data_IF_008120315651
#
_entry.id   IF_008120315651
#
_cell.length_a   1.000
_cell.length_b   1.000
_cell.length_c   1.000
_cell.angle_alpha   90.00
_cell.angle_beta   90.00
_cell.angle_gamma   90.00
#
_symmetry.space_group_name_H-M   'P 1'
#
loop_
_entity.id
_entity.type
_entity.pdbx_description
1 polymer ?
#
# COMPACT_ATOMS: atom_id res chain seq x y z
N UNK A 1 -58.26 48.25 26.15
CA UNK A 1 -58.21 47.38 24.61
C UNK A 1 -57.02 46.48 25.55
N UNK A 2 -57.57 45.10 24.78
CA UNK A 2 -56.59 43.96 25.53
C UNK A 2 -55.95 43.86 24.09
N UNK A 3 -54.75 44.24 23.78
CA UNK A 3 -53.86 43.55 22.50
C UNK A 3 -53.86 42.04 21.93
N UNK A 4 -54.69 41.41 21.72
CA UNK A 4 -54.45 39.99 20.50
C UNK A 4 -52.93 39.90 19.70
N UNK A 5 -51.92 39.65 20.64
CA UNK A 5 -51.23 39.55 20.23
C UNK A 5 -50.75 37.82 20.02
N UNK A 6 -51.66 36.87 20.94
CA UNK A 6 -51.37 35.36 20.92
C UNK A 6 -51.35 34.72 20.13
N UNK A 7 -51.87 34.82 18.92
CA UNK A 7 -52.11 33.88 17.63
C UNK A 7 -51.60 33.77 16.83
N UNK A 8 -50.77 34.77 16.40
CA UNK A 8 -49.17 34.64 14.96
C UNK A 8 -48.21 34.93 15.63
N UNK A 9 -47.84 35.43 16.87
CA UNK A 9 -46.28 35.28 17.57
C UNK A 9 -46.39 33.45 17.91
N UNK A 10 -47.09 33.09 18.13
CA UNK A 10 -46.74 31.48 18.67
C UNK A 10 -46.75 30.40 17.24
N UNK A 11 -47.08 31.18 15.90
CA UNK A 11 -46.70 30.32 14.95
C UNK A 11 -45.53 30.80 14.52
N UNK A 12 -44.94 32.12 14.37
CA UNK A 12 -43.85 32.56 14.07
C UNK A 12 -42.70 31.75 14.80
N UNK A 13 -42.94 31.87 16.11
CA UNK A 13 -41.71 31.00 17.14
C UNK A 13 -41.65 29.18 16.62
N UNK A 14 -42.86 28.84 16.54
CA UNK A 14 -42.79 27.58 16.13
C UNK A 14 -42.19 27.28 14.96
N UNK A 15 -42.12 28.30 13.97
CA UNK A 15 -41.23 28.23 12.68
C UNK A 15 -39.76 28.02 12.48
N UNK A 16 -39.63 29.41 13.74
CA UNK A 16 -38.30 29.66 14.00
C UNK A 16 -37.84 28.52 14.48
N UNK A 17 -38.17 27.97 15.70
CA UNK A 17 -37.45 26.72 16.08
C UNK A 17 -37.47 25.47 15.33
N UNK A 18 -38.35 25.54 14.11
CA UNK A 18 -38.51 24.08 13.43
C UNK A 18 -37.16 24.38 12.33
N UNK A 19 -37.10 25.45 11.83
CA UNK A 19 -35.88 25.79 10.70
C UNK A 19 -34.44 25.89 11.33
N UNK A 20 -34.51 26.06 12.46
CA UNK A 20 -33.01 26.29 13.89
C UNK A 20 -32.68 24.92 13.87
N UNK A 21 -33.81 24.16 14.24
CA UNK A 21 -33.62 22.03 14.22
C UNK A 21 -33.05 21.51 13.30
N UNK A 22 -34.05 21.86 11.93
CA UNK A 22 -33.11 21.64 10.62
C UNK A 22 -32.15 22.17 10.33
N UNK A 23 -31.92 22.96 10.36
CA UNK A 23 -30.24 24.09 10.00
C UNK A 23 -29.46 23.04 11.10
N UNK A 24 -29.80 22.85 11.99
CA UNK A 24 -28.72 21.95 13.10
C UNK A 24 -28.48 20.82 12.47
N UNK A 25 -29.68 19.95 12.35
CA UNK A 25 -29.90 18.57 11.39
C UNK A 25 -28.38 18.49 9.89
N UNK A 26 -28.58 19.62 9.30
CA UNK A 26 -28.25 20.04 8.19
C UNK A 26 -27.04 19.87 8.60
N UNK A 27 -26.23 20.66 9.35
CA UNK A 27 -24.71 20.42 9.42
C UNK A 27 -24.06 19.37 10.24
N UNK A 28 -24.85 18.70 11.24
CA UNK A 28 -24.55 17.97 11.70
C UNK A 28 -24.52 16.47 10.59
N UNK A 29 -25.19 16.38 9.51
CA UNK A 29 -24.86 15.62 8.35
C UNK A 29 -23.99 15.76 7.55
N UNK A 30 -23.99 17.21 7.49
CA UNK A 30 -22.83 17.53 6.74
C UNK A 30 -21.83 17.15 7.13
N UNK A 31 -21.09 17.85 8.21
CA UNK A 31 -20.20 17.18 9.11
C UNK A 31 -19.57 15.56 9.04
N UNK A 32 -20.78 14.90 9.23
CA UNK A 32 -20.51 13.55 9.43
C UNK A 32 -20.25 13.20 7.75
N UNK A 33 -20.45 13.88 6.44
CA UNK A 33 -20.23 13.14 5.40
C UNK A 33 -18.82 13.53 4.99
N UNK A 34 -18.55 14.90 5.42
CA UNK A 34 -16.94 15.16 5.49
C UNK A 34 -16.11 14.17 6.52
N UNK A 35 -15.89 13.68 7.46
CA UNK A 35 -15.43 12.40 8.58
C UNK A 35 -15.52 11.22 7.23
N UNK A 36 -16.57 10.54 7.30
CA UNK A 36 -16.19 9.52 5.96
C UNK A 36 -15.73 9.66 4.48
N UNK A 37 -15.25 10.79 4.06
CA UNK A 37 -15.19 11.70 2.61
C UNK A 37 -13.28 11.56 3.13
N UNK A 38 -12.88 11.72 4.38
CA UNK A 38 -11.78 11.93 5.38
C UNK A 38 -11.51 10.05 5.22
N UNK A 39 -12.19 9.52 6.22
CA UNK A 39 -11.69 8.27 6.30
C UNK A 39 -11.41 7.20 5.08
N UNK A 40 -12.36 7.72 4.24
CA UNK A 40 -12.55 6.83 2.14
C UNK A 40 -11.30 7.04 1.77
N UNK A 41 -10.39 8.65 2.07
CA UNK A 41 -9.32 9.02 0.86
C UNK A 41 -8.42 8.25 1.72
N UNK A 42 -7.94 8.09 3.20
CA UNK A 42 -7.14 7.70 4.05
C UNK A 42 -7.02 6.01 3.69
N UNK A 43 -8.37 5.37 3.45
CA UNK A 43 -8.48 3.65 3.55
C UNK A 43 -7.69 3.68 1.91
N UNK A 44 -8.03 4.61 0.73
CA UNK A 44 -7.87 3.93 -0.42
C UNK A 44 -6.34 4.27 -0.94
N UNK A 45 -5.58 5.69 -0.16
CA UNK A 45 -4.54 5.77 -0.16
C UNK A 45 -3.84 4.59 0.87
N UNK A 46 -3.70 3.93 1.54
CA UNK A 46 -3.81 3.14 2.15
C UNK A 46 -3.27 1.89 0.88
N UNK A 47 -4.49 1.48 0.57
CA UNK A 47 -4.82 0.47 -0.76
C UNK A 47 -3.88 0.59 -1.65
N UNK A 48 -3.65 1.78 -1.84
CA UNK A 48 -2.37 1.96 -2.98
C UNK A 48 -1.50 1.66 -2.73
N UNK A 49 -0.73 1.95 -1.62
CA UNK A 49 0.27 1.80 -0.82
C UNK A 49 0.89 0.61 -1.18
N UNK A 50 0.04 -0.16 -0.70
CA UNK A 50 -0.15 -1.79 -0.31
C UNK A 50 0.10 -2.81 -2.27
N UNK A 51 -1.23 -2.25 -2.85
CA UNK A 51 -0.80 -2.64 -4.35
C UNK A 51 0.70 -2.20 -5.10
N UNK A 52 1.36 -1.24 -4.71
CA UNK A 52 2.50 -1.17 -4.87
C UNK A 52 3.56 -1.69 -4.55
N UNK A 53 3.38 -2.04 -3.16
CA UNK A 53 4.38 -3.15 -2.62
C UNK A 53 4.58 -4.93 -2.88
N UNK A 54 2.82 -4.85 -3.12
CA UNK A 54 2.38 -5.80 -4.26
C UNK A 54 2.96 -6.31 -5.60
N UNK A 55 3.54 -4.95 -6.41
CA UNK A 55 3.67 -4.99 -7.51
C UNK A 55 4.95 -4.94 -7.07
N UNK A 56 5.72 -4.24 -6.35
CA UNK A 56 7.33 -4.68 -5.97
C UNK A 56 8.09 -5.79 -6.20
N UNK A 57 6.80 -6.67 -5.30
CA UNK A 57 6.94 -8.19 -5.05
C UNK A 57 7.10 -8.95 -6.30
N UNK A 58 5.63 -8.17 -7.00
CA UNK A 58 5.75 -8.65 -8.62
C UNK A 58 7.12 -8.43 -9.53
N UNK A 59 7.17 -7.65 -9.76
CA UNK A 59 8.35 -6.93 -10.04
C UNK A 59 9.83 -7.52 -9.71
N UNK A 60 10.06 -7.71 -8.05
CA UNK A 60 11.48 -8.27 -7.68
C UNK A 60 11.72 -9.93 -8.57
N UNK A 61 9.96 -10.49 -7.94
CA UNK A 61 10.04 -11.68 -8.68
C UNK A 61 10.12 -12.27 -9.99
N UNK A 62 9.65 -10.90 -11.08
CA UNK A 62 9.78 -10.95 -12.73
C UNK A 62 11.38 -10.72 -12.72
N UNK A 63 12.69 -10.25 -11.81
CA UNK A 63 14.01 -9.61 -12.37
C UNK A 63 14.34 -10.88 -12.24
N UNK A 64 14.04 -12.30 -11.38
CA UNK A 64 14.88 -13.62 -11.21
C UNK A 64 14.70 -14.09 -12.38
N UNK A 65 16.58 -14.12 -12.85
CA UNK A 65 16.34 -14.88 -13.68
C UNK A 65 17.99 -16.08 -13.49
N UNK A 66 17.65 -16.81 -13.88
CA UNK A 66 18.13 -18.09 -14.05
C UNK A 66 19.17 -18.15 -14.73
N UNK A 67 19.45 -17.17 -15.87
CA UNK A 67 20.43 -17.40 -16.54
C UNK A 67 21.77 -17.82 -16.29
N UNK A 68 22.49 -18.77 -16.55
CA UNK A 68 23.69 -19.37 -16.52
C UNK A 68 24.09 -20.05 -15.33
N UNK A 69 23.49 -20.53 -14.55
CA UNK A 69 23.78 -21.52 -13.65
C UNK A 69 24.45 -20.97 -11.88
N UNK A 70 25.25 -19.58 -12.38
CA UNK A 70 25.39 -18.80 -10.96
C UNK A 70 24.72 -18.11 -9.87
N UNK A 71 25.27 -18.65 -8.40
CA UNK A 71 24.15 -17.96 -7.69
C UNK A 71 23.47 -16.36 -7.94
N UNK A 72 21.70 -16.89 -7.87
CA UNK A 72 20.68 -16.04 -7.91
C UNK A 72 21.63 -14.85 -7.98
N UNK A 73 21.65 -13.80 -8.96
CA UNK A 73 22.20 -12.61 -9.09
C UNK A 73 21.00 -11.92 -8.35
N UNK A 74 20.23 -11.40 -7.06
CA UNK A 74 19.32 -10.64 -6.73
C UNK A 74 20.04 -9.22 -6.99
N UNK A 75 19.41 -8.36 -7.88
CA UNK A 75 19.26 -6.60 -8.25
C UNK A 75 18.62 -6.14 -7.01
N UNK A 76 19.23 -5.28 -7.02
CA UNK A 76 18.70 -4.49 -5.57
C UNK A 76 16.90 -3.73 -6.50
N UNK A 77 15.61 -3.95 -5.94
CA UNK A 77 14.86 -3.06 -6.68
C UNK A 77 14.63 -1.60 -6.29
N UNK A 78 14.81 -0.73 -7.50
CA UNK A 78 14.44 0.76 -6.59
C UNK A 78 13.91 1.37 -8.41
N UNK A 79 12.63 1.22 -8.46
CA UNK A 79 11.67 1.33 -9.36
C UNK A 79 10.66 2.20 -9.13
N UNK A 80 10.41 3.23 -10.04
CA UNK A 80 9.12 4.21 -10.14
C UNK A 80 7.65 3.01 -10.88
N UNK A 81 6.86 2.37 -9.93
CA UNK A 81 5.85 1.73 -10.43
C UNK A 81 4.64 2.73 -11.70
N UNK A 82 4.94 3.95 -11.44
CA UNK A 82 3.66 4.78 -11.70
C UNK A 82 4.60 5.76 -13.11
N UNK A 83 5.61 5.04 -13.36
CA UNK A 83 6.78 5.77 -14.99
C UNK A 83 6.47 5.50 -15.94
N UNK A 84 6.53 5.56 -17.25
CA UNK A 84 6.29 5.08 -18.42
C UNK A 84 7.59 4.33 -18.50
N UNK A 85 7.84 2.88 -18.25
CA UNK A 85 9.03 2.29 -18.54
C UNK A 85 10.05 1.96 -17.00
N UNK A 86 10.91 0.97 -16.86
CA UNK A 86 11.70 0.93 -15.62
C UNK A 86 12.68 2.20 -15.24
N UNK A 87 12.10 3.28 -15.03
CA UNK A 87 13.40 4.49 -14.66
C UNK A 87 12.98 4.21 -13.15
N UNK A 88 14.26 4.51 -12.77
CA UNK A 88 14.96 4.71 -11.17
C UNK A 88 14.17 5.26 -10.38
N UNK A 89 13.99 4.78 -8.90
CA UNK A 89 13.44 5.92 -8.23
C UNK A 89 14.79 6.51 -7.54
N UNK A 90 14.55 8.16 -7.94
CA UNK A 90 15.77 9.07 -6.87
C UNK A 90 15.84 9.11 -5.64
N UNK A 91 17.20 8.65 -5.24
CA UNK A 91 17.32 8.62 -3.89
C UNK A 91 16.72 9.90 -3.28
N UNK A 92 16.25 9.62 -1.74
CA UNK A 92 15.63 11.12 -0.96
C UNK A 92 14.58 10.86 -1.44
N UNK A 93 13.82 12.09 -1.48
CA UNK A 93 12.45 12.36 -2.07
C UNK A 93 11.71 11.46 -3.01
N UNK A 94 10.92 10.85 -3.07
CA UNK A 94 9.96 10.50 -4.07
C UNK A 94 9.26 11.91 -4.69
N UNK A 95 9.04 11.72 -5.69
CA UNK A 95 8.97 12.72 -6.87
C UNK A 95 7.08 12.60 -6.71
N UNK A 96 6.74 14.16 -6.84
CA UNK A 96 5.54 14.58 -7.24
C UNK A 96 4.89 13.19 -8.44
N UNK A 97 3.58 12.93 -7.77
CA UNK A 97 3.12 11.63 -8.41
C UNK A 97 3.72 10.36 -8.69
N UNK A 98 4.83 10.25 -7.95
CA UNK A 98 5.73 8.89 -8.52
C UNK A 98 5.24 7.80 -6.91
N UNK A 99 5.57 6.26 -7.43
CA UNK A 99 5.66 5.46 -6.09
C UNK A 99 6.34 4.83 -6.62
N UNK A 100 7.56 4.71 -5.48
CA UNK A 100 8.67 4.24 -5.59
C UNK A 100 9.24 2.36 -4.66
N UNK A 101 8.58 1.61 -5.63
CA UNK A 101 8.95 0.09 -5.04
C UNK A 101 10.95 -0.13 -4.98
N UNK A 102 11.03 -0.19 -3.77
CA UNK A 102 12.50 -0.48 -3.30
C UNK A 102 12.56 -1.65 -2.52
N UNK A 103 13.71 -2.56 -2.28
CA UNK A 103 13.92 -3.62 -2.01
C UNK A 103 15.18 -3.08 -0.67
N UNK A 104 14.61 -3.83 0.35
CA UNK A 104 14.89 -3.41 1.92
C UNK A 104 13.91 -2.75 3.10
N UNK A 105 14.22 -2.50 4.21
CA UNK A 105 13.35 -1.97 5.37
C UNK A 105 13.01 -0.43 4.88
N UNK A 106 12.00 0.16 5.05
CA UNK A 106 11.45 1.59 4.96
C UNK A 106 12.74 2.02 5.96
N UNK A 107 13.19 3.09 5.24
CA UNK A 107 14.29 4.39 5.60
C UNK A 107 15.77 3.65 5.75
N UNK A 108 15.66 2.28 5.56
CA UNK A 108 17.36 1.33 5.00
C UNK A 108 17.40 1.83 3.41
N UNK A 109 18.77 2.35 3.09
CA UNK A 109 19.26 2.70 1.70
C UNK A 109 18.75 1.13 0.97
N UNK A 110 18.45 1.53 -0.57
CA UNK A 110 17.73 0.02 -0.76
C UNK A 110 19.58 -0.89 -1.41
N UNK A 111 18.99 -2.04 -0.88
CA UNK A 111 20.40 -2.59 -0.58
C UNK A 111 19.76 -4.05 -1.05
N UNK A 112 20.66 -4.96 -1.48
CA UNK A 112 20.49 -6.59 -1.26
C UNK A 112 20.74 -7.25 0.40
N UNK A 113 21.01 -6.52 1.29
CA UNK A 113 21.03 -6.59 2.57
C UNK A 113 19.40 -6.78 3.21
N UNK A 114 18.79 -6.73 2.21
CA UNK A 114 17.14 -7.12 2.17
C UNK A 114 16.57 -8.29 2.11
N UNK A 115 17.63 -9.46 1.57
CA UNK A 115 17.47 -10.57 1.20
C UNK A 115 18.04 -11.64 2.15
N UNK A 116 17.54 -12.32 3.04
CA UNK A 116 18.52 -12.88 3.91
C UNK A 116 18.21 -14.48 3.65
N UNK A 117 19.20 -15.81 3.57
CA UNK A 117 18.83 -17.02 3.84
C UNK A 117 18.05 -17.01 5.04
N UNK A 118 17.29 -17.86 4.81
CA UNK A 118 16.27 -18.52 6.33
C UNK A 118 16.53 -19.86 6.29
N UNK A 119 16.44 -20.48 7.34
CA UNK A 119 16.20 -21.96 7.75
C UNK A 119 15.10 -22.34 6.75
N UNK A 120 15.89 -24.12 6.78
CA UNK A 120 15.41 -24.66 4.94
C UNK A 120 13.73 -25.22 5.19
N UNK A 121 13.06 -24.71 5.91
CA UNK A 121 12.03 -25.04 6.68
C UNK A 121 10.63 -23.47 6.11
N UNK A 122 11.51 -22.58 6.35
CA UNK A 122 10.50 -21.13 6.87
C UNK A 122 9.93 -20.36 5.53
N UNK A 123 9.39 -21.45 4.43
CA UNK A 123 8.53 -21.45 3.27
C UNK A 123 7.60 -22.53 3.59
N UNK A 124 7.30 -23.45 4.58
CA UNK A 124 6.62 -24.78 4.54
C UNK A 124 7.29 -26.04 3.75
N UNK A 125 6.34 -26.62 3.86
CA UNK A 125 7.11 -27.79 2.94
C UNK A 125 6.83 -27.49 1.63
N UNK A 126 7.95 -28.45 0.51
CA UNK A 126 7.64 -28.74 -1.13
C UNK A 126 6.11 -29.13 -1.24
N UNK A 127 5.26 -29.31 -0.56
CA UNK A 127 3.66 -29.62 -0.69
C UNK A 127 2.84 -28.67 -0.59
N UNK A 128 3.36 -27.63 0.42
CA UNK A 128 2.44 -26.52 0.80
C UNK A 128 2.62 -25.03 -0.46
N UNK A 129 3.45 -25.20 -0.91
CA UNK A 129 3.89 -23.71 -1.90
C UNK A 129 2.26 -23.63 -2.82
N UNK A 130 2.20 -22.72 -2.54
CA UNK A 130 0.77 -22.31 -3.42
C UNK A 130 1.09 -21.30 -4.59
N UNK A 131 2.37 -20.95 -4.49
CA UNK A 131 2.67 -20.02 -5.68
C UNK A 131 4.00 -20.73 -6.72
N UNK A 132 4.00 -21.04 -7.56
CA UNK A 132 4.76 -21.45 -8.48
C UNK A 132 5.30 -20.78 -9.66
N UNK A 133 5.83 -19.53 -9.28
CA UNK A 133 6.17 -18.63 -10.62
C UNK A 133 7.59 -18.79 -11.36
N UNK A 134 8.10 -18.84 -12.54
CA UNK A 134 9.07 -19.28 -12.95
C UNK A 134 10.30 -20.44 -12.35
N UNK A 135 8.98 -21.71 -13.02
CA UNK A 135 9.62 -22.96 -12.91
C UNK A 135 10.24 -23.52 -13.60
N UNK A 136 12.06 -23.17 -13.74
CA UNK A 136 12.99 -24.02 -15.00
C UNK A 136 13.55 -25.33 -14.44
N UNK A 137 13.31 -26.12 -14.92
CA UNK A 137 12.98 -27.38 -14.78
C UNK A 137 14.33 -28.51 -14.47
N UNK A 138 15.22 -27.70 -14.18
CA UNK A 138 16.32 -28.80 -13.52
C UNK A 138 16.83 -28.15 -12.61
N UNK A 139 16.56 -29.43 -10.94
CA UNK A 139 16.74 -29.26 -9.64
C UNK A 139 18.49 -28.82 -9.38
N UNK A 140 18.87 -28.06 -9.69
CA UNK A 140 20.39 -27.68 -9.64
C UNK A 140 20.45 -26.13 -8.38
N UNK A 141 19.50 -25.90 -8.39
CA UNK A 141 20.07 -24.41 -7.65
C UNK A 141 19.54 -24.31 -5.95
N UNK A 142 19.79 -25.30 -5.41
CA UNK A 142 20.08 -25.48 -3.92
C UNK A 142 18.58 -25.09 -3.15
N UNK A 143 17.70 -25.08 -3.72
CA UNK A 143 16.01 -24.92 -3.07
C UNK A 143 16.45 -24.27 -1.35
N UNK A 144 17.52 -23.38 -1.12
CA UNK A 144 17.31 -22.67 -0.02
C UNK A 144 16.35 -21.62 0.04
N UNK A 145 15.57 -21.46 0.93
CA UNK A 145 14.79 -20.17 1.36
C UNK A 145 15.32 -18.69 1.64
N UNK A 146 14.77 -18.00 0.82
CA UNK A 146 15.32 -16.24 0.83
C UNK A 146 13.98 -15.81 1.52
N UNK A 147 14.50 -14.85 2.74
CA UNK A 147 13.32 -14.00 3.18
C UNK A 147 13.51 -12.72 2.09
N UNK A 148 12.70 -11.91 1.86
CA UNK A 148 13.10 -10.52 0.74
C UNK A 148 11.98 -9.63 1.21
N UNK A 149 12.64 -8.48 1.70
CA UNK A 149 11.55 -7.43 1.92
C UNK A 149 11.44 -6.41 0.98
N UNK A 150 10.72 -6.24 0.55
CA UNK A 150 9.77 -4.96 -0.64
C UNK A 150 9.16 -3.64 0.24
N UNK A 151 9.30 -2.28 0.00
CA UNK A 151 8.77 -1.76 0.47
C UNK A 151 8.56 -0.27 -0.33
N UNK A 152 7.18 0.20 -0.32
CA UNK A 152 6.93 1.19 -1.37
C UNK A 152 6.70 2.32 -0.62
N UNK A 153 7.44 3.50 -0.84
CA UNK A 153 7.31 4.65 -0.68
C UNK A 153 6.67 5.67 -1.36
N UNK A 154 5.21 6.54 -1.17
CA UNK A 154 4.73 7.56 -2.01
C UNK A 154 5.67 9.09 -1.90
N UNK A 155 5.51 10.03 -2.43
CA UNK A 155 5.54 11.74 -2.31
C UNK A 155 5.22 12.04 -1.22
N UNK A 156 4.71 11.61 -0.11
CA UNK A 156 4.25 12.46 1.24
C UNK A 156 5.49 11.68 2.39
N UNK A 157 6.13 10.50 1.96
CA UNK A 157 6.89 10.02 2.55
C UNK A 157 6.08 8.80 3.50
N UNK A 158 4.83 8.59 3.08
CA UNK A 158 4.47 7.56 3.46
C UNK A 158 4.85 6.08 3.07
N UNK A 159 4.88 5.04 3.28
CA UNK A 159 5.65 3.75 3.10
C UNK A 159 5.21 2.68 3.55
N UNK A 160 4.49 1.89 2.80
CA UNK A 160 4.21 0.20 3.06
C UNK A 160 5.48 -0.69 2.80
N UNK A 161 5.46 -1.74 3.56
CA UNK A 161 6.58 -2.76 3.38
C UNK A 161 5.67 -4.55 3.14
N UNK A 162 6.28 -5.53 2.49
CA UNK A 162 5.76 -6.34 2.35
C UNK A 162 6.99 -7.27 2.34
N UNK A 163 6.92 -8.21 3.85
CA UNK A 163 7.67 -9.57 3.67
C UNK A 163 7.44 -10.39 2.85
N UNK A 164 8.66 -11.16 1.63
CA UNK A 164 7.86 -12.75 1.79
C UNK A 164 9.06 -13.50 1.63
N UNK A 165 8.46 -15.20 1.82
CA UNK A 165 9.72 -15.68 1.73
C UNK A 165 9.87 -16.57 0.69
N UNK A 166 10.60 -16.40 -0.46
CA UNK A 166 10.61 -17.27 -1.70
C UNK A 166 12.05 -18.66 -1.58
N UNK A 167 11.42 -19.79 -2.78
CA UNK A 167 12.30 -20.61 -2.50
C UNK A 167 12.31 -21.24 -4.15
N UNK A 168 13.91 -20.92 -4.44
CA UNK A 168 14.21 -21.27 -6.14
C UNK A 168 14.63 -22.50 -6.22
N UNK A 169 14.71 -22.93 -7.45
CA UNK A 169 14.87 -23.99 -7.72
C UNK A 169 13.92 -25.56 -7.35
N UNK A 170 12.87 -25.49 -6.97
CA UNK A 170 11.91 -26.69 -7.04
C UNK A 170 12.08 -27.94 -7.66
#
# INVERSE_FOLDING_TARGET
>A
MKKRLGRRGSVLLLVVVLLAVISLLAAAAVSFSHSELGAARNERSGDELLACADAGRQYMLSRFSLLDGAPVELSPVNVDLNAAGATDCPPGAVPEDSRCARSGHIGQTVSVAGITAVEGRAGGDRKSVRDLSNTVGKTTLGGVPHKITVHCVDENGRGTEVEFVVRFGL
#
